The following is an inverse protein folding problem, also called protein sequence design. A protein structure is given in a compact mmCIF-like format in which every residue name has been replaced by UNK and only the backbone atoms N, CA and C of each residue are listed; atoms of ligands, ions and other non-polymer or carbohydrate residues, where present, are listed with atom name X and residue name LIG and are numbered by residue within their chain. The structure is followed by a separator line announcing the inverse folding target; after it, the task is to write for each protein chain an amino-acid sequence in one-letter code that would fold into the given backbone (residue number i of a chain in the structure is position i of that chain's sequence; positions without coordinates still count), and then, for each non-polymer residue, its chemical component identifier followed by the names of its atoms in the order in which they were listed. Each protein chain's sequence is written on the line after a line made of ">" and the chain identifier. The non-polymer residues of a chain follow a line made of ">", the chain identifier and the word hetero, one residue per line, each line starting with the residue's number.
data_IF_395972809588
#
_entry.id   IF_395972809588
#
_cell.length_a   1.000
_cell.length_b   1.000
_cell.length_c   1.000
_cell.angle_alpha   90.00
_cell.angle_beta   90.00
_cell.angle_gamma   90.00
#
_symmetry.space_group_name_H-M   'P 1'
#
loop_
_entity.id
_entity.type
_entity.pdbx_description
1 polymer ?
#
# COMPACT_ATOMS: atom_id res chain seq x y z
N UNK A 1 2.37 30.62 5.88
CA UNK A 1 1.19 30.52 6.64
C UNK A 1 1.35 28.71 6.62
N UNK A 2 1.39 28.30 7.96
CA UNK A 2 1.57 26.75 8.46
C UNK A 2 0.26 26.05 8.29
N UNK A 3 0.69 25.33 6.51
CA UNK A 3 -0.23 24.46 6.28
C UNK A 3 -0.47 23.21 7.10
N UNK A 4 -0.24 23.39 8.29
CA UNK A 4 -0.26 22.29 9.45
C UNK A 4 -1.41 22.59 10.22
N UNK A 5 -2.19 21.12 10.14
CA UNK A 5 -3.87 20.95 10.39
C UNK A 5 -3.65 19.84 11.54
N UNK A 6 -3.89 20.49 12.88
CA UNK A 6 -4.36 19.34 13.83
C UNK A 6 -5.30 18.39 13.84
N UNK A 7 -5.66 17.11 13.17
CA UNK A 7 -6.11 16.05 13.82
C UNK A 7 -6.47 15.54 15.10
N UNK A 8 -7.66 14.78 15.08
CA UNK A 8 -8.28 13.55 16.18
C UNK A 8 -6.99 12.34 16.48
N UNK A 9 -6.87 12.16 17.31
CA UNK A 9 -5.81 11.16 18.14
C UNK A 9 -5.97 9.87 16.63
N UNK A 10 -7.26 9.57 16.69
CA UNK A 10 -7.87 8.28 16.21
C UNK A 10 -8.04 8.39 14.65
N UNK A 11 -7.47 9.62 13.67
CA UNK A 11 -7.43 10.11 12.55
C UNK A 11 -6.50 8.97 11.35
N UNK A 12 -5.20 8.80 12.23
CA UNK A 12 -4.16 7.90 11.37
C UNK A 12 -4.79 6.64 10.61
N UNK A 13 -4.95 6.24 9.30
CA UNK A 13 -5.26 5.38 8.61
C UNK A 13 -6.83 5.32 8.04
N UNK A 14 -7.44 6.60 8.18
CA UNK A 14 -9.21 6.66 8.19
C UNK A 14 -9.38 7.29 7.36
N UNK A 15 -10.45 7.33 6.54
CA UNK A 15 -11.09 8.24 5.82
C UNK A 15 -10.30 8.43 4.56
N UNK A 16 -9.60 7.68 4.02
CA UNK A 16 -8.08 7.92 2.98
C UNK A 16 -8.74 8.41 1.37
N UNK A 17 -10.49 7.92 1.58
CA UNK A 17 -11.31 8.59 0.47
C UNK A 17 -12.49 9.27 0.73
N UNK A 18 -12.36 10.54 0.47
CA UNK A 18 -13.40 11.11 0.19
C UNK A 18 -14.88 10.85 -0.03
N UNK A 19 -16.12 10.98 1.32
CA UNK A 19 -17.17 9.99 1.20
C UNK A 19 -18.08 10.07 0.16
N UNK A 20 -17.77 11.44 -0.96
CA UNK A 20 -18.49 11.56 -2.24
C UNK A 20 -18.04 10.88 -3.00
N UNK A 21 -16.77 10.25 -2.95
CA UNK A 21 -16.16 9.10 -4.57
C UNK A 21 -16.58 8.20 -3.55
N UNK A 22 -16.96 7.47 -2.70
CA UNK A 22 -17.93 6.16 -2.19
C UNK A 22 -19.28 5.46 -2.99
N UNK A 23 -19.07 4.50 -3.22
CA UNK A 23 -20.49 4.30 -4.23
C UNK A 23 -21.35 4.05 -3.00
N UNK A 24 -22.61 4.65 -2.78
CA UNK A 24 -24.28 4.26 -2.16
C UNK A 24 -24.12 2.97 -1.59
N UNK A 25 -24.34 3.03 -0.38
CA UNK A 25 -24.28 1.53 0.19
C UNK A 25 -22.91 0.88 0.80
N UNK A 26 -21.68 1.43 0.43
CA UNK A 26 -20.35 0.99 0.30
C UNK A 26 -19.58 1.92 1.43
N UNK A 27 -18.58 1.10 2.37
CA UNK A 27 -17.45 1.54 3.03
C UNK A 27 -16.60 1.93 2.32
N UNK A 28 -15.16 2.50 3.44
CA UNK A 28 -14.58 3.03 2.93
C UNK A 28 -13.33 2.06 2.26
N UNK A 29 -13.31 0.95 2.66
CA UNK A 29 -12.65 0.01 2.02
C UNK A 29 -12.90 -0.79 0.70
N UNK A 30 -13.91 -0.03 0.23
CA UNK A 30 -14.60 -1.01 -1.64
C UNK A 30 -13.68 -1.27 -1.98
N UNK A 31 -13.17 0.26 -2.50
CA UNK A 31 -11.90 -0.28 -4.08
C UNK A 31 -10.64 -0.64 -3.15
N UNK A 32 -10.36 -0.84 -2.36
CA UNK A 32 -9.29 -1.44 -1.46
C UNK A 32 -9.52 -2.82 -1.64
N UNK A 33 -11.08 -3.37 -1.42
CA UNK A 33 -11.41 -4.65 -1.64
C UNK A 33 -11.60 -5.28 -2.83
N UNK A 34 -11.56 -4.24 -4.07
CA UNK A 34 -11.49 -4.76 -5.80
C UNK A 34 -9.73 -4.98 -5.91
N UNK A 35 -9.52 -4.10 -5.65
CA UNK A 35 -7.64 -4.10 -5.63
C UNK A 35 -6.94 -5.15 -4.67
N UNK A 36 -7.58 -5.61 -3.75
CA UNK A 36 -6.73 -7.16 -3.43
C UNK A 36 -6.44 -7.95 -3.85
N UNK A 37 -5.29 -8.52 -3.79
CA UNK A 37 -4.85 -9.67 -4.77
C UNK A 37 -5.10 -11.35 -3.98
N UNK A 38 -6.21 -11.17 -3.07
CA UNK A 38 -6.15 -12.33 -2.57
C UNK A 38 -7.92 -11.93 -1.95
N UNK A 39 -8.59 -12.96 -1.81
CA UNK A 39 -9.89 -13.37 -1.43
C UNK A 39 -10.37 -12.50 -0.18
N UNK A 40 -11.27 -12.28 0.24
CA UNK A 40 -11.57 -11.33 1.21
C UNK A 40 -11.90 -12.22 2.23
N UNK A 41 -12.25 -13.50 1.90
CA UNK A 41 -12.67 -14.53 2.95
C UNK A 41 -11.88 -15.32 3.63
N UNK A 42 -10.28 -15.12 2.90
CA UNK A 42 -9.49 -15.74 3.81
C UNK A 42 -8.65 -14.25 4.51
N UNK A 43 -9.22 -13.62 5.11
CA UNK A 43 -9.14 -12.58 6.24
C UNK A 43 -9.83 -13.13 7.63
N UNK A 44 -9.21 -13.57 8.87
CA UNK A 44 -9.94 -13.63 9.86
C UNK A 44 -9.27 -12.22 10.59
N UNK A 45 -10.10 -12.87 12.03
CA UNK A 45 -9.51 -11.51 12.91
C UNK A 45 -8.58 -12.33 13.99
N UNK A 46 -8.19 -11.64 14.53
CA UNK A 46 -6.42 -12.19 15.70
C UNK A 46 -7.60 -12.94 16.81
N UNK A 47 -7.04 -13.93 16.86
CA UNK A 47 -7.41 -14.98 17.91
C UNK A 47 -6.90 -13.92 19.85
N UNK A 48 -7.13 -14.07 20.38
CA UNK A 48 -6.97 -13.92 21.83
C UNK A 48 -4.55 -14.11 22.09
N UNK A 49 -4.92 -15.64 22.38
CA UNK A 49 -3.08 -15.41 22.34
C UNK A 49 -2.63 -14.82 20.65
N UNK A 50 -3.31 -14.84 19.97
CA UNK A 50 -2.16 -14.00 19.10
C UNK A 50 -2.04 -12.49 19.18
N UNK A 51 -3.35 -12.16 19.65
CA UNK A 51 -2.94 -10.46 20.18
C UNK A 51 -2.20 -10.18 21.66
N UNK A 52 -2.30 -11.34 22.76
CA UNK A 52 -1.42 -11.43 23.71
C UNK A 52 0.01 -11.37 23.38
N UNK A 53 0.26 -12.11 22.49
CA UNK A 53 1.79 -12.12 22.33
C UNK A 53 1.84 -11.04 20.70
N UNK A 54 1.83 -10.44 20.17
CA UNK A 54 2.12 -9.48 19.74
C UNK A 54 1.71 -8.52 20.38
N UNK A 55 1.32 -8.33 21.72
CA UNK A 55 1.30 -7.04 22.75
C UNK A 55 2.75 -7.40 23.68
N UNK A 56 2.80 -8.59 23.71
CA UNK A 56 4.07 -9.61 24.59
C UNK A 56 5.57 -8.56 23.84
N UNK A 57 5.08 -8.66 22.35
CA UNK A 57 6.43 -8.40 21.25
C UNK A 57 6.65 -6.88 21.08
N UNK A 58 5.95 -6.57 22.25
CA UNK A 58 6.37 -4.62 21.97
C UNK A 58 5.51 -4.04 20.63
N UNK A 59 4.58 -5.00 20.36
CA UNK A 59 3.35 -4.21 19.36
C UNK A 59 2.50 -3.36 19.84
N UNK A 60 2.02 -2.38 19.04
CA UNK A 60 0.80 -1.66 19.39
C UNK A 60 -0.21 -1.33 17.69
N UNK A 61 -1.06 -1.30 18.42
CA UNK A 61 -2.51 -1.15 17.75
C UNK A 61 -3.48 0.10 18.27
N UNK A 62 -3.68 0.61 17.59
CA UNK A 62 -4.87 1.70 17.50
C UNK A 62 -6.38 1.09 18.12
N UNK A 63 -6.68 -0.24 17.03
CA UNK A 63 -7.60 -0.93 17.29
C UNK A 63 -6.79 -2.29 16.45
N UNK A 64 -7.10 -3.25 17.83
CA UNK A 64 -6.91 -5.18 17.65
C UNK A 64 -7.64 -5.23 16.38
N UNK A 65 -9.28 -5.20 16.55
CA UNK A 65 -10.00 -6.01 15.69
C UNK A 65 -9.66 -5.59 14.23
N UNK A 66 -9.17 -4.13 13.62
CA UNK A 66 -8.85 -4.01 12.32
C UNK A 66 -7.49 -4.40 11.90
N UNK A 67 -6.96 -5.52 12.29
CA UNK A 67 -5.90 -6.61 11.85
C UNK A 67 -6.12 -8.05 11.82
N UNK A 68 -6.24 -8.03 10.31
CA UNK A 68 -6.76 -9.01 9.67
C UNK A 68 -5.36 -10.21 9.44
N UNK A 69 -5.61 -11.29 9.36
CA UNK A 69 -4.69 -12.45 9.01
C UNK A 69 -5.43 -13.57 8.48
N UNK A 70 -4.58 -14.19 7.81
CA UNK A 70 -4.76 -15.46 7.18
C UNK A 70 -4.44 -16.67 8.43
N UNK A 71 -4.65 -17.61 8.25
CA UNK A 71 -5.26 -19.21 8.98
C UNK A 71 -3.38 -19.31 9.27
N UNK A 72 -2.10 -19.21 8.33
CA UNK A 72 -0.75 -19.62 8.68
C UNK A 72 -0.24 -18.09 9.47
N UNK A 73 -0.84 -17.91 10.55
CA UNK A 73 0.36 -16.50 11.06
C UNK A 73 0.95 -16.82 12.53
N UNK A 74 1.95 -16.67 11.96
CA UNK A 74 3.07 -16.94 13.78
C UNK A 74 3.52 -15.05 14.12
N UNK A 75 2.90 -15.40 15.12
CA UNK A 75 2.54 -13.65 15.74
C UNK A 75 4.27 -13.17 16.24
N UNK A 76 4.92 -14.59 16.85
CA UNK A 76 6.35 -14.29 17.01
C UNK A 76 7.26 -13.65 16.27
N UNK A 77 7.16 -13.34 15.23
CA UNK A 77 7.60 -13.08 13.66
C UNK A 77 7.47 -11.57 13.62
N UNK A 78 6.60 -10.69 14.38
CA UNK A 78 6.19 -9.74 14.53
C UNK A 78 6.15 -8.40 16.01
N UNK A 79 7.40 -7.96 15.48
CA UNK A 79 8.17 -7.00 16.63
C UNK A 79 8.18 -5.57 16.69
N UNK A 80 8.05 -4.76 18.45
CA UNK A 80 7.97 -3.25 18.05
C UNK A 80 7.25 -3.16 16.93
N UNK A 81 6.19 -3.18 17.05
CA UNK A 81 5.64 -2.17 15.63
C UNK A 81 4.19 -2.02 15.90
N UNK A 82 4.06 -0.37 14.96
CA UNK A 82 2.56 0.19 15.55
C UNK A 82 1.40 -0.50 14.45
N UNK A 83 0.63 -0.66 14.42
CA UNK A 83 -0.51 -0.95 13.78
C UNK A 83 -1.84 0.22 13.60
N UNK A 84 -2.09 0.71 12.47
CA UNK A 84 -3.11 1.97 12.49
C UNK A 84 -3.86 1.44 11.10
N UNK A 85 -5.60 1.77 12.04
CA UNK A 85 -6.21 1.40 10.70
C UNK A 85 -6.16 -0.59 10.35
N UNK A 86 -7.16 -0.82 9.03
CA UNK A 86 -7.18 -2.04 8.38
C UNK A 86 -5.91 -2.18 7.80
N UNK A 87 -5.38 -3.53 8.82
CA UNK A 87 -4.33 -3.84 8.43
C UNK A 87 -4.08 -5.49 7.85
N UNK A 88 -4.16 -5.80 6.88
CA UNK A 88 -4.16 -7.58 6.24
C UNK A 88 -2.84 -7.81 6.34
N UNK A 89 -2.05 -9.11 6.99
CA UNK A 89 -1.59 -9.57 7.14
C UNK A 89 -1.20 -11.24 6.44
N UNK A 90 -0.73 -11.34 5.37
CA UNK A 90 -0.61 -12.71 4.66
C UNK A 90 0.02 -13.95 5.84
N UNK A 91 0.02 -14.99 5.17
CA UNK A 91 0.70 -16.25 5.87
C UNK A 91 2.27 -15.65 6.49
N UNK A 92 2.69 -16.34 7.47
CA UNK A 92 4.36 -15.55 8.46
C UNK A 92 4.37 -17.08 8.67
N UNK A 93 5.41 -17.19 7.85
CA UNK A 93 6.38 -18.51 8.46
C UNK A 93 7.56 -18.41 8.63
N UNK A 94 8.03 -18.92 9.96
CA UNK A 94 9.44 -18.83 10.28
C UNK A 94 10.66 -19.06 8.96
N UNK A 95 10.25 -18.72 7.76
CA UNK A 95 11.51 -18.23 6.82
C UNK A 95 12.26 -17.22 5.97
N UNK A 96 13.31 -17.84 5.77
CA UNK A 96 14.38 -16.85 5.05
C UNK A 96 14.28 -16.08 3.71
N UNK A 97 14.10 -15.05 3.12
CA UNK A 97 13.99 -14.47 1.86
C UNK A 97 15.68 -14.29 1.75
N UNK A 98 15.85 -14.67 0.49
CA UNK A 98 17.17 -14.12 -0.33
C UNK A 98 17.04 -13.68 -1.71
N UNK A 99 17.23 -12.24 -1.46
CA UNK A 99 18.01 -11.97 -2.88
C UNK A 99 19.24 -11.26 -3.05
N UNK A 100 19.98 -11.28 -4.20
CA UNK A 100 21.41 -11.63 -3.96
C UNK A 100 21.74 -12.20 -2.70
N UNK A 101 22.81 -11.26 -1.78
CA UNK A 101 23.55 -11.82 -0.84
C UNK A 101 22.60 -10.97 0.41
N UNK A 102 21.61 -10.70 0.24
CA UNK A 102 20.25 -10.10 1.76
C UNK A 102 19.84 -11.46 1.57
N UNK A 103 19.40 -11.38 3.19
CA UNK A 103 19.01 -12.75 4.05
C UNK A 103 18.19 -11.64 5.11
N UNK A 104 16.89 -11.77 4.61
CA UNK A 104 15.79 -11.52 5.87
C UNK A 104 15.08 -12.20 6.18
N UNK A 105 14.37 -12.47 7.17
CA UNK A 105 13.33 -13.28 7.83
C UNK A 105 12.16 -12.73 7.77
N UNK A 106 11.17 -14.08 6.82
CA UNK A 106 10.00 -13.05 6.61
C UNK A 106 9.24 -12.93 8.40
N UNK A 107 8.72 -11.59 8.42
CA UNK A 107 7.88 -10.76 9.87
C UNK A 107 8.47 -9.46 9.70
N UNK A 108 7.87 -8.79 10.78
CA UNK A 108 7.72 -7.42 10.48
C UNK A 108 8.39 -7.07 11.99
N UNK A 109 9.31 -6.19 11.70
CA UNK A 109 9.95 -5.28 12.59
C UNK A 109 9.82 -4.31 12.71
N UNK A 110 10.12 -3.25 14.29
CA UNK A 110 10.76 -1.94 13.54
C UNK A 110 10.21 -1.38 12.86
N UNK A 111 8.68 -1.10 12.75
CA UNK A 111 7.62 -0.61 11.31
C UNK A 111 6.56 0.11 11.94
N UNK A 112 6.14 0.95 11.45
CA UNK A 112 4.75 1.45 11.45
C UNK A 112 4.12 1.54 10.16
N UNK A 113 2.97 0.67 10.55
CA UNK A 113 2.02 0.21 9.23
C UNK A 113 0.64 0.72 9.32
N UNK A 114 0.06 1.54 8.53
CA UNK A 114 -0.77 2.41 8.25
C UNK A 114 -2.00 1.75 7.11
N UNK A 115 -2.85 1.42 7.72
CA UNK A 115 -3.65 1.38 6.35
C UNK A 115 -3.44 0.21 5.18
N UNK A 116 -2.35 -1.26 5.59
CA UNK A 116 -1.85 -1.67 4.52
C UNK A 116 -2.26 -3.28 4.24
N UNK A 117 -2.34 -3.86 2.79
CA UNK A 117 -2.65 -5.24 2.71
C UNK A 117 -0.76 -5.97 2.66
N UNK A 118 -0.28 -6.95 3.08
CA UNK A 118 0.96 -7.26 3.15
C UNK A 118 0.74 -8.88 2.37
N UNK A 119 1.53 -9.12 1.33
CA UNK A 119 1.69 -10.49 1.03
C UNK A 119 2.14 -11.53 1.70
N UNK A 120 2.05 -12.65 1.43
CA UNK A 120 2.72 -13.90 2.28
C UNK A 120 4.41 -13.88 2.02
N UNK A 121 4.52 -14.34 3.68
CA UNK A 121 6.09 -14.45 4.12
C UNK A 121 6.82 -13.49 3.47
N UNK A 122 6.29 -12.09 3.91
CA UNK A 122 7.16 -10.74 3.64
C UNK A 122 7.84 -10.00 4.64
N UNK A 123 9.32 -9.83 4.48
CA UNK A 123 10.47 -9.26 5.35
C UNK A 123 9.87 -7.59 5.13
N UNK A 124 9.44 -7.02 6.38
CA UNK A 124 9.26 -5.80 6.46
C UNK A 124 10.23 -5.32 7.90
N UNK A 125 11.09 -4.99 7.77
CA UNK A 125 12.40 -4.29 8.82
C UNK A 125 12.56 -2.90 8.79
N UNK A 126 12.70 -2.25 10.23
CA UNK A 126 13.03 -1.06 9.73
C UNK A 126 12.57 0.09 8.70
N UNK A 127 11.02 -0.29 8.79
CA UNK A 127 9.76 0.61 7.73
C UNK A 127 9.77 1.64 8.85
N UNK A 128 10.43 2.58 8.92
CA UNK A 128 9.53 4.12 9.87
C UNK A 128 8.32 4.66 9.88
N UNK A 129 7.72 4.42 8.40
CA UNK A 129 6.64 4.84 8.20
C UNK A 129 5.90 4.04 6.73
N UNK A 130 5.20 2.87 6.47
CA UNK A 130 4.40 2.65 5.59
C UNK A 130 2.87 2.74 5.57
N UNK A 131 2.39 3.69 4.20
CA UNK A 131 1.24 3.93 4.35
C UNK A 131 0.39 3.58 3.03
N UNK A 132 -0.81 2.79 3.23
CA UNK A 132 -1.41 2.95 2.50
C UNK A 132 -1.00 1.77 0.68
N UNK A 133 -0.36 0.93 1.34
CA UNK A 133 0.19 -0.03 0.09
C UNK A 133 -0.28 -1.62 0.16
N UNK A 134 -0.81 -2.02 -0.87
CA UNK A 134 -0.62 -3.57 -1.32
C UNK A 134 0.18 -4.04 -1.35
N UNK A 135 0.85 -4.53 -0.71
CA UNK A 135 2.20 -5.65 -0.86
C UNK A 135 2.15 -6.73 -1.08
N UNK A 136 2.28 -7.65 -2.52
CA UNK A 136 2.52 -8.40 -2.89
C UNK A 136 3.16 -9.68 -1.91
N UNK A 137 3.34 -10.76 -2.43
CA UNK A 137 3.84 -11.63 -1.40
C UNK A 137 5.37 -12.22 -1.46
N UNK A 138 6.02 -12.72 -0.84
CA UNK A 138 7.84 -12.63 -0.29
C UNK A 138 8.40 -11.17 -1.21
N UNK A 139 7.40 -10.06 -0.64
CA UNK A 139 8.35 -8.62 -0.66
C UNK A 139 9.58 -8.88 0.44
N UNK A 140 10.75 -7.52 0.18
CA UNK A 140 12.03 -7.56 1.24
C UNK A 140 11.47 -5.83 1.05
N UNK A 141 11.43 -5.35 2.11
CA UNK A 141 11.35 -4.13 2.52
C UNK A 141 12.31 -3.52 3.82
N UNK A 142 13.45 -3.12 3.75
CA UNK A 142 14.66 -2.91 4.67
C UNK A 142 14.94 -1.46 3.89
N UNK A 143 14.81 -1.11 5.88
CA UNK A 143 15.90 0.74 6.24
C UNK A 143 15.22 1.59 5.26
N UNK A 144 14.08 1.80 5.50
CA UNK A 144 12.86 2.48 4.36
C UNK A 144 12.65 3.79 5.10
N UNK A 145 13.02 4.61 5.26
CA UNK A 145 12.27 5.66 6.17
C UNK A 145 11.23 6.58 5.81
N UNK A 146 10.50 6.49 4.88
CA UNK A 146 9.47 6.66 4.04
C UNK A 146 8.63 5.99 3.33
N UNK A 147 7.24 5.46 2.84
CA UNK A 147 7.37 4.58 2.59
C UNK A 147 5.41 4.92 2.24
N UNK A 148 4.94 6.03 1.65
CA UNK A 148 3.37 6.47 2.04
C UNK A 148 2.46 6.75 0.18
N UNK A 149 1.37 6.23 -0.05
CA UNK A 149 0.77 6.85 -0.99
C UNK A 149 -0.69 7.41 -0.85
N UNK A 150 -0.74 7.58 -2.05
CA UNK A 150 -2.46 8.93 -1.63
C UNK A 150 -3.22 8.51 -2.71
N UNK A 151 -4.12 8.61 -2.48
CA UNK A 151 -5.55 8.26 -3.16
C UNK A 151 -5.70 9.36 -4.59
N UNK A 152 -4.70 9.74 -4.87
CA UNK A 152 -4.07 10.52 -6.11
C UNK A 152 -2.86 9.91 -6.65
N UNK A 153 -2.54 9.00 -6.05
CA UNK A 153 -1.94 8.35 -6.67
C UNK A 153 -2.10 7.74 -7.88
N UNK A 154 -0.61 7.65 -9.21
CA UNK A 154 -1.24 7.12 -10.82
C UNK A 154 -0.33 6.59 -10.71
N UNK A 155 1.06 6.26 -10.59
CA UNK A 155 2.55 5.26 -10.73
C UNK A 155 2.47 5.59 -12.46
N UNK A 156 2.77 6.96 -12.58
CA UNK A 156 2.79 7.35 -13.76
C UNK A 156 2.05 7.07 -14.92
N UNK A 157 0.63 6.57 -14.90
CA UNK A 157 -0.22 6.37 -15.88
C UNK A 157 -0.91 8.25 -15.65
N UNK A 158 -1.52 8.45 -17.06
CA UNK A 158 -1.90 9.15 -17.60
C UNK A 158 -3.67 9.39 -17.51
N UNK A 159 -3.94 8.78 -16.55
CA UNK A 159 -4.88 8.73 -15.73
C UNK A 159 -5.70 9.70 -15.59
N UNK A 160 -7.01 10.10 -15.17
CA UNK A 160 -7.41 11.41 -14.69
C UNK A 160 -8.44 10.78 -13.73
N UNK A 161 -8.23 10.74 -11.95
CA UNK A 161 -9.43 10.22 -10.91
C UNK A 161 -10.41 10.78 -11.08
N UNK A 162 -11.85 10.44 -11.14
CA UNK A 162 -13.12 10.93 -10.46
C UNK A 162 -12.23 12.20 -9.52
N UNK A 163 -13.12 13.49 -10.11
CA UNK A 163 -13.13 15.10 -9.28
C UNK A 163 -11.65 15.53 -9.32
N UNK A 164 -10.34 15.10 -10.41
CA UNK A 164 -9.44 15.82 -10.24
C UNK A 164 -9.68 16.30 -12.27
N UNK A 165 -9.10 17.84 -11.68
CA UNK A 165 -8.82 18.35 -12.81
C UNK A 165 -8.07 18.46 -14.16
N UNK A 166 -8.31 18.24 -15.54
CA UNK A 166 -7.18 17.45 -16.56
C UNK A 166 -6.07 18.06 -16.29
N UNK A 167 -5.51 18.86 -16.16
CA UNK A 167 -4.20 19.61 -15.89
C UNK A 167 -3.53 18.75 -15.21
N UNK A 168 -3.75 17.93 -14.33
CA UNK A 168 -3.01 16.93 -13.33
C UNK A 168 -2.88 15.58 -14.35
N UNK A 169 -3.21 15.40 -15.33
CA UNK A 169 -3.06 14.38 -16.28
C UNK A 169 -1.36 14.42 -16.53
N UNK A 170 -1.17 13.11 -15.81
CA UNK A 170 0.55 12.83 -16.55
C UNK A 170 0.83 12.31 -18.47
N UNK A 171 1.28 13.26 -18.76
CA UNK A 171 2.40 12.95 -19.98
C UNK A 171 3.46 12.84 -19.85
N UNK A 172 4.21 11.95 -21.01
CA UNK A 172 5.17 11.66 -21.35
C UNK A 172 5.59 12.45 -22.67
N UNK A 173 6.94 13.02 -22.42
CA UNK A 173 7.42 13.88 -23.44
C UNK A 173 8.43 13.11 -24.43
N UNK A 174 8.15 12.83 -24.80
CA UNK A 174 8.94 11.91 -25.90
C UNK A 174 10.43 12.24 -26.85
N UNK A 175 9.49 13.27 -27.51
CA UNK A 175 10.68 14.04 -28.71
C UNK A 175 10.28 15.84 -27.81
N UNK A 176 10.77 15.65 -26.81
CA UNK A 176 11.18 17.27 -26.30
C UNK A 176 11.60 18.57 -27.22
N UNK A 177 12.00 18.06 -28.49
CA UNK A 177 12.44 19.21 -29.60
C UNK A 177 11.82 19.93 -29.83
N UNK A 178 10.40 19.79 -29.81
CA UNK A 178 9.45 20.71 -30.40
C UNK A 178 8.31 21.03 -29.16
N UNK A 179 8.09 19.95 -28.24
CA UNK A 179 7.14 19.92 -26.92
C UNK A 179 6.29 20.16 -27.60
N UNK A 180 5.20 19.41 -28.64
CA UNK A 180 4.25 19.44 -29.11
C UNK A 180 3.54 17.72 -29.32
N UNK A 181 4.64 17.00 -29.22
CA UNK A 181 4.63 15.63 -29.48
C UNK A 181 4.42 14.68 -27.85
N UNK A 182 3.52 15.16 -27.22
CA UNK A 182 3.54 14.61 -25.79
C UNK A 182 2.40 13.06 -25.95
N UNK A 183 2.38 12.38 -25.54
CA UNK A 183 1.75 10.83 -25.28
C UNK A 183 1.11 10.91 -24.07
N UNK A 184 -0.03 9.72 -23.38
CA UNK A 184 -0.45 9.62 -22.36
C UNK A 184 -0.37 8.57 -21.99
N UNK A 185 0.68 8.43 -21.05
CA UNK A 185 1.18 6.86 -20.75
C UNK A 185 -0.27 5.87 -20.33
N UNK A 186 0.04 4.61 -20.63
CA UNK A 186 -1.40 4.05 -19.93
C UNK A 186 -0.81 2.30 -19.56
N UNK A 187 -1.26 2.25 -18.72
CA UNK A 187 -0.93 0.54 -18.82
C UNK A 187 -1.23 -0.66 -19.83
N UNK A 188 -0.05 -1.24 -19.73
CA UNK A 188 0.44 -2.07 -21.09
C UNK A 188 1.46 -0.96 -22.00
N UNK A 189 1.35 0.08 -22.00
CA UNK A 189 1.91 1.04 -23.16
C UNK A 189 3.14 0.58 -23.33
N UNK A 190 3.62 -0.12 -24.65
CA UNK A 190 5.17 -0.72 -25.01
C UNK A 190 5.75 0.97 -25.91
N UNK A 191 6.73 0.57 -26.10
CA UNK A 191 7.68 1.72 -27.00
C UNK A 191 7.07 2.01 -28.40
N UNK A 192 6.21 0.66 -29.03
CA UNK A 192 6.12 0.68 -30.74
C UNK A 192 4.35 1.95 -30.45
N UNK A 193 3.77 1.92 -29.68
CA UNK A 193 2.69 2.72 -28.86
C UNK A 193 3.48 4.21 -29.07
N UNK A 194 4.08 4.22 -27.68
CA UNK A 194 4.65 5.59 -27.65
C UNK A 194 5.18 5.88 -29.05
N UNK A 195 5.73 5.56 -29.89
CA UNK A 195 6.11 6.09 -31.10
C UNK A 195 5.35 5.79 -32.19
N UNK A 196 4.47 5.04 -32.29
CA UNK A 196 3.15 4.97 -33.26
C UNK A 196 2.52 6.92 -32.96
N UNK A 197 2.30 6.96 -31.48
CA UNK A 197 1.16 7.86 -31.80
C UNK A 197 2.39 9.35 -31.62
N UNK A 198 3.26 9.33 -30.88
CA UNK A 198 3.86 10.60 -30.80
C UNK A 198 4.58 10.76 -32.56
N UNK A 199 4.68 10.42 -33.51
CA UNK A 199 4.90 10.75 -34.67
C UNK A 199 4.23 10.54 -35.66
N UNK A 200 2.71 9.56 -35.95
CA UNK A 200 1.63 9.38 -36.84
C UNK A 200 0.60 9.79 -35.64
N UNK A 201 0.72 11.34 -35.95
CA UNK A 201 -0.41 12.26 -35.11
C UNK A 201 -1.97 12.71 -36.23
N UNK A 202 -1.53 12.39 -37.19
CA UNK A 202 -2.14 12.80 -38.32
C UNK A 202 -3.09 12.01 -38.91
#
# INVERSE_FOLDING_TARGET
>A
MDNVHILPANSIGKNFIAKEFIPKGKNEFYFRNLQTLWPIDCWRHLTSDEVERLVKNNNTADNWDDILVTDEFNPRLIMNSEFYGLVRIGSIRNVVLEHHDLKLKAGITNSTIISCDIGNDSAIHDVRYLAHYIIGDRCMLFNIDEMHTTDHAKFGNGIIKKGEPENVRVWLDLMNETGCRRVIPFDGMITADAYLWSKYRD
#
